data_IF_886509806576
#
_entry.id   IF_886509806576
#
_cell.length_a   1.000
_cell.length_b   1.000
_cell.length_c   1.000
_cell.angle_alpha   90.00
_cell.angle_beta   90.00
_cell.angle_gamma   90.00
#
_symmetry.space_group_name_H-M   'P 1'
#
loop_
_entity.id
_entity.type
_entity.pdbx_description
1 polymer ?
#
# COMPACT_ATOMS: atom_id res chain seq x y z
N UNK A 1 13.77 -0.05 5.63
CA UNK A 1 12.92 0.27 6.22
C UNK A 1 12.10 -0.64 5.27
N UNK A 2 10.88 -1.43 6.14
CA UNK A 2 9.82 -2.32 5.28
C UNK A 2 8.72 -1.47 4.99
N UNK A 3 8.00 -1.92 3.97
CA UNK A 3 7.08 -1.02 3.02
C UNK A 3 5.99 -1.51 4.28
N UNK A 4 5.81 -2.74 4.86
CA UNK A 4 4.51 -3.11 5.80
C UNK A 4 4.27 -2.03 7.07
N UNK A 5 5.27 -1.46 7.20
CA UNK A 5 5.66 -0.34 8.49
C UNK A 5 4.93 0.30 7.91
N UNK A 6 5.15 1.33 7.00
CA UNK A 6 4.52 2.04 6.13
C UNK A 6 3.01 2.08 5.75
N UNK A 7 2.95 0.91 5.42
CA UNK A 7 0.98 0.99 4.98
C UNK A 7 0.55 0.74 6.26
N UNK A 8 1.16 0.26 7.40
CA UNK A 8 0.56 0.28 8.96
C UNK A 8 0.73 1.63 9.41
N UNK A 9 1.35 2.71 9.02
CA UNK A 9 0.68 3.76 9.29
C UNK A 9 0.29 4.72 8.84
N UNK A 10 -0.09 4.31 6.78
CA UNK A 10 -0.72 5.02 6.25
C UNK A 10 -2.61 4.90 6.44
N UNK A 11 -2.68 4.13 7.46
CA UNK A 11 -3.98 3.50 7.51
C UNK A 11 -4.90 4.54 8.23
N UNK A 12 -4.20 5.30 9.12
CA UNK A 12 -4.88 6.29 10.24
C UNK A 12 -4.59 7.71 9.90
N UNK A 13 -3.88 8.32 8.93
CA UNK A 13 -3.71 9.40 8.77
C UNK A 13 -5.09 10.09 7.98
N UNK A 14 -5.73 9.35 6.77
CA UNK A 14 -7.11 9.99 6.58
C UNK A 14 -7.97 9.98 8.01
N UNK A 15 -8.53 8.96 8.41
CA UNK A 15 -9.42 9.21 9.50
C UNK A 15 -9.60 10.27 10.33
N UNK A 16 -7.97 10.58 11.30
CA UNK A 16 -7.79 12.12 11.50
C UNK A 16 -8.57 13.07 10.67
N UNK A 17 -7.72 12.95 9.40
CA UNK A 17 -7.91 14.43 8.48
C UNK A 17 -9.94 14.40 8.57
N UNK A 18 -10.20 13.10 8.21
CA UNK A 18 -11.94 12.77 7.61
C UNK A 18 -12.50 13.64 9.24
N UNK A 19 -12.28 13.10 10.49
CA UNK A 19 -12.79 14.01 11.42
C UNK A 19 -13.14 15.43 11.52
N UNK A 20 -11.69 15.81 11.08
CA UNK A 20 -11.36 17.42 11.48
C UNK A 20 -11.86 18.15 10.13
N UNK A 21 -11.49 17.95 9.00
CA UNK A 21 -11.66 18.64 7.61
C UNK A 21 -12.39 18.35 6.62
N UNK A 22 -13.26 17.09 6.81
CA UNK A 22 -14.01 16.47 5.85
C UNK A 22 -12.99 15.59 5.02
N UNK A 23 -13.93 15.01 4.71
CA UNK A 23 -13.51 13.66 3.35
C UNK A 23 -12.81 14.33 1.85
N UNK A 24 -13.28 15.02 1.50
CA UNK A 24 -12.87 15.83 0.42
C UNK A 24 -11.92 16.36 0.50
N UNK A 25 -11.39 17.53 1.34
CA UNK A 25 -10.28 18.42 1.60
C UNK A 25 -9.03 17.14 2.31
N UNK A 26 -9.25 16.41 3.28
CA UNK A 26 -8.67 15.32 3.24
C UNK A 26 -7.75 14.70 2.22
N UNK A 27 -8.81 13.99 1.15
CA UNK A 27 -8.17 13.48 0.13
C UNK A 27 -7.40 14.30 -0.89
N UNK A 28 -7.92 15.81 -1.10
CA UNK A 28 -7.17 16.52 -1.83
C UNK A 28 -5.69 16.42 -1.17
N UNK A 29 -5.75 16.80 -0.22
CA UNK A 29 -4.17 17.05 0.83
C UNK A 29 -3.16 15.92 0.52
N UNK A 30 -4.01 14.58 0.70
CA UNK A 30 -3.33 13.35 0.31
C UNK A 30 -2.61 13.25 -0.88
N UNK A 31 -3.69 13.63 -2.03
CA UNK A 31 -3.35 13.90 -3.35
C UNK A 31 -2.34 14.65 -3.81
N UNK A 32 -2.84 15.76 -3.44
CA UNK A 32 -1.18 16.87 -2.93
C UNK A 32 -0.47 16.85 -2.68
N UNK A 33 -0.08 15.72 -1.59
CA UNK A 33 0.75 15.18 -0.40
C UNK A 33 1.99 14.08 -1.68
N UNK A 34 1.03 13.09 -1.95
CA UNK A 34 1.91 12.40 -3.38
C UNK A 34 2.12 13.33 -4.66
N UNK A 35 1.47 14.30 -4.81
CA UNK A 35 2.01 14.62 -6.13
C UNK A 35 3.58 15.20 -5.76
N UNK A 36 3.43 15.92 -4.64
CA UNK A 36 4.84 17.31 -3.97
C UNK A 36 5.86 15.70 -3.70
N UNK A 37 5.34 14.93 -3.46
CA UNK A 37 6.70 13.83 -3.11
C UNK A 37 6.88 12.90 -4.22
N UNK A 38 6.11 12.68 -5.25
CA UNK A 38 6.64 12.18 -6.65
C UNK A 38 7.38 13.32 -7.50
N UNK A 39 7.07 14.51 -7.60
CA UNK A 39 7.55 15.62 -8.44
C UNK A 39 9.17 15.72 -8.13
N UNK A 40 8.95 15.70 -6.07
CA UNK A 40 10.40 15.55 -5.54
C UNK A 40 11.57 14.38 -6.20
N UNK A 41 10.85 13.16 -5.83
CA UNK A 41 11.17 12.16 -6.57
C UNK A 41 11.73 11.72 -7.75
N UNK A 42 10.72 12.47 -8.44
CA UNK A 42 11.11 12.06 -10.09
C UNK A 42 11.85 13.59 -10.62
N UNK A 43 12.29 14.34 -9.77
CA UNK A 43 13.51 15.62 -10.58
C UNK A 43 14.36 15.11 -9.94
N UNK A 44 15.01 14.12 -8.95
CA UNK A 44 16.02 14.04 -8.03
C UNK A 44 16.58 13.10 -9.80
N UNK A 45 17.77 13.55 -9.75
CA UNK A 45 18.84 12.32 -10.45
C UNK A 45 19.45 11.45 -9.78
N UNK A 46 18.98 10.70 -8.31
CA UNK A 46 18.98 9.90 -8.14
C UNK A 46 18.24 9.59 -7.15
N UNK A 47 17.86 8.46 -6.85
CA UNK A 47 17.04 7.78 -5.36
C UNK A 47 17.13 8.14 -4.17
N UNK A 48 16.22 9.07 -4.09
CA UNK A 48 16.79 9.77 -2.63
C UNK A 48 15.71 9.10 -1.79
N UNK A 49 16.15 8.52 -0.56
CA UNK A 49 15.53 7.12 0.14
C UNK A 49 14.37 7.85 1.23
N UNK A 50 14.31 9.07 1.38
CA UNK A 50 13.47 9.83 2.23
C UNK A 50 12.44 10.25 1.41
N UNK A 51 12.57 10.35 0.21
CA UNK A 51 11.70 10.98 -0.69
C UNK A 51 10.63 9.65 -1.58
N UNK A 52 11.63 9.09 -1.45
CA UNK A 52 10.88 7.18 -2.10
C UNK A 52 9.86 6.92 -0.64
N UNK A 53 10.39 7.13 0.26
CA UNK A 53 9.34 6.14 1.51
C UNK A 53 8.54 7.49 1.60
N UNK A 54 8.23 8.18 1.26
CA UNK A 54 6.84 9.71 1.82
C UNK A 54 6.63 9.40 0.37
N UNK A 55 6.80 9.06 -0.73
CA UNK A 55 6.10 9.06 -1.84
C UNK A 55 5.40 7.47 -1.28
N UNK A 56 5.52 6.85 -0.99
CA UNK A 56 5.51 5.29 -0.52
C UNK A 56 4.28 5.38 0.31
N UNK A 57 4.46 6.28 1.43
CA UNK A 57 3.48 6.37 2.58
C UNK A 57 2.11 7.42 1.78
N UNK A 58 2.45 8.64 1.57
CA UNK A 58 1.48 9.49 0.51
C UNK A 58 0.26 7.95 -0.50
N UNK A 59 1.49 7.12 -1.38
CA UNK A 59 0.99 6.27 -2.59
C UNK A 59 -0.08 5.70 -2.15
N UNK A 60 0.11 4.65 -0.31
CA UNK A 60 -0.22 3.80 0.06
C UNK A 60 -1.52 4.70 0.78
N UNK A 61 -1.42 5.88 1.27
CA UNK A 61 -3.25 6.71 1.50
C UNK A 61 -4.55 6.91 0.83
N UNK A 62 -3.51 7.38 -0.32
CA UNK A 62 -4.13 7.86 -1.64
C UNK A 62 -5.13 6.71 -2.03
N UNK A 63 -3.87 5.13 -2.30
CA UNK A 63 -4.36 4.00 -3.15
C UNK A 63 -5.89 3.41 -2.23
N UNK A 64 -5.47 3.88 -0.88
CA UNK A 64 -7.24 3.33 -0.45
C UNK A 64 -8.04 4.06 -0.21
N UNK A 65 -7.87 5.28 -0.42
CA UNK A 65 -9.03 6.57 -0.36
C UNK A 65 -9.32 6.32 -2.31
N UNK A 66 -8.73 5.92 -2.97
CA UNK A 66 -9.61 6.10 -4.11
C UNK A 66 -10.41 4.64 -3.92
N UNK A 67 -10.10 3.56 -3.42
CA UNK A 67 -10.80 2.67 -2.90
C UNK A 67 -11.89 3.03 -2.38
N UNK A 68 -12.05 3.12 -1.24
CA UNK A 68 -12.90 4.26 -0.49
C UNK A 68 -13.93 5.10 -1.07
N UNK A 69 -13.03 5.95 -1.97
CA UNK A 69 -13.58 7.05 -2.51
C UNK A 69 -14.94 5.84 -3.80
N UNK A 70 -14.36 4.99 -4.54
CA UNK A 70 -15.04 4.06 -5.42
C UNK A 70 -16.24 3.27 -4.75
N UNK A 71 -16.19 2.63 -3.90
CA UNK A 71 -16.65 1.91 -3.17
C UNK A 71 -17.73 3.15 -2.73
N UNK A 72 -17.57 4.12 -1.97
CA UNK A 72 -18.98 5.11 -1.50
C UNK A 72 -19.48 5.58 -2.28
N UNK A 73 -18.65 6.26 -3.70
CA UNK A 73 -19.30 7.28 -4.31
C UNK A 73 -19.86 6.50 -5.62
N UNK A 74 -19.53 5.15 -5.58
CA UNK A 74 -20.17 4.62 -7.33
C UNK A 74 -20.50 3.20 -6.53
N UNK A 75 -20.99 3.70 -5.25
CA UNK A 75 -21.94 2.10 -4.63
C UNK A 75 -21.18 0.14 -4.96
N UNK A 76 -20.18 0.33 -5.43
CA UNK A 76 -18.98 -0.75 -6.21
C UNK A 76 -18.73 -1.44 -4.75
N UNK A 77 -19.10 -2.99 -4.90
CA UNK A 77 -18.94 -3.46 -3.58
C UNK A 77 -17.01 -3.93 -3.71
N UNK A 78 -16.83 -4.48 -2.79
CA UNK A 78 -15.17 -4.68 -2.73
C UNK A 78 -15.05 -5.49 -3.81
N UNK A 79 -15.36 -6.77 -3.87
CA UNK A 79 -15.19 -7.85 -4.94
C UNK A 79 -14.89 -7.15 -6.33
N UNK A 80 -16.33 -6.62 -6.64
CA UNK A 80 -16.05 -5.74 -8.41
C UNK A 80 -14.83 -4.74 -7.96
N UNK A 81 -14.37 -3.94 -6.93
CA UNK A 81 -13.32 -3.01 -7.23
C UNK A 81 -12.08 -3.69 -6.98
N UNK A 82 -11.71 -4.93 -6.41
CA UNK A 82 -11.00 -5.64 -6.46
C UNK A 82 -10.27 -6.04 -7.94
N UNK A 83 -11.26 -6.50 -8.88
CA UNK A 83 -11.46 -7.18 -10.33
C UNK A 83 -11.03 -5.63 -11.33
N UNK A 84 -11.86 -4.84 -10.56
CA UNK A 84 -11.41 -3.52 -11.76
C UNK A 84 -9.63 -2.74 -11.27
N UNK A 85 -9.11 -2.99 -10.28
CA UNK A 85 -7.99 -2.50 -9.89
C UNK A 85 -6.97 -3.87 -10.75
N UNK A 86 -7.45 -5.35 -10.33
CA UNK A 86 -6.82 -6.26 -10.86
C UNK A 86 -6.63 -5.87 -12.44
N UNK A 87 -7.53 -5.97 -13.29
CA UNK A 87 -7.78 -5.47 -14.67
C UNK A 87 -6.69 -4.43 -15.26
N UNK A 88 -7.32 -3.15 -14.32
CA UNK A 88 -6.43 -1.93 -14.40
C UNK A 88 -4.52 -2.13 -14.14
N UNK A 89 -4.13 -3.16 -13.09
CA UNK A 89 -2.99 -3.46 -12.65
C UNK A 89 -2.06 -4.18 -13.78
N UNK A 90 -3.28 -5.02 -14.15
CA UNK A 90 -2.77 -6.01 -15.66
C UNK A 90 -2.18 -5.32 -16.68
N UNK A 91 -3.14 -4.35 -17.23
CA UNK A 91 -2.99 -3.60 -18.23
C UNK A 91 -1.99 -2.44 -17.99
N UNK A 92 -1.84 -1.82 -16.87
CA UNK A 92 -0.76 -0.84 -16.75
C UNK A 92 0.94 -1.58 -16.62
N UNK A 93 0.70 -2.67 -16.11
CA UNK A 93 1.95 -3.98 -16.29
C UNK A 93 2.42 -4.53 -17.91
N UNK A 94 1.57 -5.02 -18.60
CA UNK A 94 1.39 -4.80 -19.79
C UNK A 94 1.75 -3.57 -20.71
N UNK A 95 1.17 -2.69 -20.83
CA UNK A 95 1.65 -1.46 -21.47
C UNK A 95 2.83 -0.57 -20.80
N UNK A 96 3.67 -1.43 -19.77
CA UNK A 96 4.42 -0.71 -19.22
C UNK A 96 5.24 -1.57 -19.81
N UNK A 97 5.54 -3.00 -20.04
CA UNK A 97 5.95 -4.27 -20.66
C UNK A 97 6.21 -4.02 -22.28
N UNK A 98 5.23 -3.43 -23.09
CA UNK A 98 5.18 -3.36 -24.47
C UNK A 98 6.26 -2.03 -24.44
N UNK A 99 6.46 -1.17 -23.27
CA UNK A 99 7.62 0.42 -23.63
C UNK A 99 8.66 -0.19 -23.46
N UNK A 100 9.17 -0.74 -22.12
CA UNK A 100 10.61 -0.64 -21.50
C UNK A 100 10.79 -2.31 -21.20
N UNK A 101 10.18 -3.65 -21.07
CA UNK A 101 10.28 -4.58 -20.92
C UNK A 101 10.03 -4.62 -19.67
N UNK A 102 9.50 -6.27 -19.05
CA UNK A 102 8.88 -6.37 -17.71
C UNK A 102 9.95 -6.30 -16.58
N UNK A 103 11.43 -6.64 -17.08
CA UNK A 103 12.48 -6.34 -15.42
C UNK A 103 12.76 -4.71 -15.14
N UNK A 104 12.18 -3.82 -16.53
CA UNK A 104 12.44 -2.34 -15.72
C UNK A 104 11.32 -2.26 -14.94
N UNK A 105 10.05 -2.97 -14.95
CA UNK A 105 9.17 -2.21 -13.87
C UNK A 105 9.71 -2.26 -12.28
N UNK A 106 10.59 -2.70 -12.43
CA UNK A 106 10.99 -2.87 -10.99
C UNK A 106 12.26 -2.68 -10.81
N UNK A 107 13.19 -2.44 -11.77
CA UNK A 107 14.48 -1.63 -11.37
C UNK A 107 14.65 -0.07 -11.16
N UNK A 108 13.72 0.80 -11.20
CA UNK A 108 13.65 2.20 -11.36
C UNK A 108 14.91 3.22 -11.29
N UNK A 109 15.56 2.29 -12.84
CA UNK A 109 16.81 3.29 -12.77
C UNK A 109 16.90 4.42 -14.12
N UNK A 110 15.50 4.73 -14.42
CA UNK A 110 15.40 5.64 -15.17
C UNK A 110 14.32 6.41 -14.57
N UNK A 111 14.07 7.64 -14.64
CA UNK A 111 12.76 8.23 -15.17
C UNK A 111 11.61 7.57 -15.30
N UNK A 112 11.53 6.69 -16.90
CA UNK A 112 10.35 6.50 -17.42
C UNK A 112 10.34 5.09 -16.57
N UNK A 113 10.86 4.37 -16.05
CA UNK A 113 10.74 2.72 -15.37
C UNK A 113 10.12 3.79 -14.35
N UNK A 114 10.93 4.71 -13.43
CA UNK A 114 10.37 5.00 -12.04
C UNK A 114 8.43 5.91 -12.41
N UNK A 115 8.54 6.24 -13.28
CA UNK A 115 6.89 6.33 -13.49
C UNK A 115 5.89 5.54 -13.82
N UNK A 116 6.42 4.38 -14.57
CA UNK A 116 5.82 3.15 -14.19
C UNK A 116 5.59 2.30 -12.96
N UNK A 117 6.52 2.51 -12.14
CA UNK A 117 6.59 2.08 -10.76
C UNK A 117 5.95 2.49 -10.30
N UNK A 118 5.82 3.57 -10.03
CA UNK A 118 4.73 4.37 -9.64
C UNK A 118 3.01 4.57 -9.98
N UNK A 119 3.04 4.15 -10.87
CA UNK A 119 1.58 3.93 -11.45
C UNK A 119 1.36 2.50 -11.26
N UNK A 120 2.18 1.48 -11.60
CA UNK A 120 1.52 0.46 -11.00
C UNK A 120 1.68 0.26 -9.50
N UNK A 121 2.25 0.92 -8.67
CA UNK A 121 2.34 0.69 -7.43
C UNK A 121 1.12 1.44 -6.69
N UNK A 122 0.58 2.68 -7.67
CA UNK A 122 -0.71 3.07 -6.77
C UNK A 122 -1.91 2.14 -7.00
N UNK A 123 -2.08 1.38 -8.40
CA UNK A 123 -3.20 0.32 -8.44
C UNK A 123 -2.91 -0.61 -7.26
N UNK A 124 -1.73 -0.79 -7.49
CA UNK A 124 -1.42 -2.21 -6.49
C UNK A 124 -1.99 -1.89 -4.78
N UNK A 125 -1.90 -0.89 -4.40
CA UNK A 125 -2.23 -0.04 -3.13
C UNK A 125 -3.40 -0.34 -3.32
N UNK A 126 -4.38 -0.02 -3.97
CA UNK A 126 -5.95 -0.30 -4.51
C UNK A 126 -6.31 -1.74 -4.59
N UNK A 127 -5.51 -2.49 -4.74
CA UNK A 127 -5.91 -3.85 -4.94
C UNK A 127 -6.01 -4.57 -3.47
N UNK A 128 -4.66 -3.58 -3.14
CA UNK A 128 -3.90 -4.33 -1.50
C UNK A 128 -5.32 -3.61 -0.31
N UNK A 129 -6.12 -3.03 -0.55
CA UNK A 129 -7.34 -2.25 0.32
C UNK A 129 -8.37 -2.78 -0.26
N UNK A 130 -8.79 -3.42 -1.15
CA UNK A 130 -9.99 -4.62 -1.51
C UNK A 130 -10.02 -5.86 -1.18
N UNK A 131 -8.21 -6.23 -1.22
CA UNK A 131 -8.32 -7.24 -0.21
C UNK A 131 -8.56 -7.69 1.42
N UNK A 132 -7.92 -6.48 1.73
CA UNK A 132 -8.59 -6.33 2.88
C UNK A 132 -9.62 -6.39 3.57
N UNK A 133 -10.95 -5.66 2.68
CA UNK A 133 -12.52 -5.54 2.91
C UNK A 133 -12.72 -6.90 2.47
N UNK A 134 -12.25 -7.45 1.68
CA UNK A 134 -12.69 -8.88 1.27
C UNK A 134 -12.46 -10.03 2.30
N UNK A 135 -11.49 -9.93 3.34
CA UNK A 135 -11.17 -10.98 4.80
C UNK A 135 -12.66 -11.06 5.25
N UNK A 136 -12.95 -12.22 5.44
CA UNK A 136 -14.24 -12.44 5.70
C UNK A 136 -14.56 -12.41 7.59
N UNK A 137 -15.02 -11.09 7.74
CA UNK A 137 -15.00 -10.53 9.04
C UNK A 137 -15.70 -12.11 9.71
N UNK A 138 -16.56 -12.40 9.55
CA UNK A 138 -17.62 -13.45 10.48
C UNK A 138 -16.44 -14.93 10.22
N UNK A 139 -15.93 -15.17 9.99
CA UNK A 139 -14.47 -16.14 9.97
C UNK A 139 -13.41 -15.75 10.70
N UNK A 140 -12.84 -14.77 10.60
CA UNK A 140 -11.72 -14.18 10.70
C UNK A 140 -12.23 -13.09 11.81
N UNK A 141 -13.37 -12.83 12.85
CA UNK A 141 -13.22 -11.93 13.88
C UNK A 141 -11.72 -11.35 14.42
N UNK A 142 -10.70 -12.09 15.05
CA UNK A 142 -9.84 -11.95 15.53
C UNK A 142 -9.17 -11.04 14.92
N UNK A 143 -8.28 -9.96 14.82
CA UNK A 143 -7.29 -8.98 14.18
C UNK A 143 -5.81 -10.04 13.72
N UNK A 144 -5.49 -10.57 15.09
CA UNK A 144 -4.73 -12.03 14.86
C UNK A 144 -4.53 -13.00 14.00
N UNK A 145 -6.25 -13.39 13.69
CA UNK A 145 -6.03 -14.23 12.29
C UNK A 145 -5.62 -13.77 11.22
N UNK A 146 -6.09 -12.54 11.09
CA UNK A 146 -5.91 -11.52 10.32
C UNK A 146 -4.29 -11.45 9.88
N UNK A 147 -4.07 -11.03 10.65
CA UNK A 147 -2.52 -11.00 10.68
C UNK A 147 -1.92 -12.26 10.58
N UNK A 148 -2.32 -13.41 10.88
CA UNK A 148 -1.58 -14.87 10.60
C UNK A 148 -1.59 -15.18 8.92
N UNK A 149 -3.05 -15.30 8.35
CA UNK A 149 -3.41 -15.38 7.04
C UNK A 149 -2.57 -14.61 6.22
N UNK A 150 -2.27 -13.31 6.22
CA UNK A 150 -1.22 -12.33 5.30
C UNK A 150 0.03 -12.63 5.44
N UNK A 151 0.29 -13.03 6.82
CA UNK A 151 1.49 -12.93 7.60
C UNK A 151 2.35 -14.46 6.44
N UNK A 152 1.21 -15.63 6.45
CA UNK A 152 1.55 -16.73 5.33
C UNK A 152 1.25 -16.40 4.29
N UNK A 153 0.58 -15.96 3.85
CA UNK A 153 0.75 -15.26 2.06
C UNK A 153 1.52 -14.61 1.67
N UNK A 154 2.37 -13.91 2.69
CA UNK A 154 3.30 -13.14 2.16
C UNK A 154 4.48 -14.01 2.39
N UNK A 155 4.53 -14.71 3.19
CA UNK A 155 6.02 -15.68 3.73
C UNK A 155 6.12 -17.12 2.00
N UNK A 156 5.22 -17.45 2.18
CA UNK A 156 4.50 -18.22 0.90
C UNK A 156 5.47 -18.04 -0.27
N UNK A 157 4.19 -16.47 -0.26
CA UNK A 157 5.27 -15.99 -2.02
C UNK A 157 6.30 -15.70 -2.12
N UNK A 158 6.52 -15.24 -1.09
CA UNK A 158 8.31 -14.56 -1.05
C UNK A 158 8.96 -16.50 -1.14
N UNK A 159 8.65 -17.10 -0.33
CA UNK A 159 9.36 -18.64 -0.37
C UNK A 159 9.46 -19.07 -1.87
N UNK A 160 8.21 -18.68 -2.63
CA UNK A 160 8.10 -19.25 -4.16
C UNK A 160 8.90 -18.33 -5.19
N UNK A 161 8.70 -17.07 -4.75
CA UNK A 161 9.66 -15.80 -5.33
C UNK A 161 11.46 -16.60 -5.27
N UNK A 162 11.50 -16.73 -4.26
CA UNK A 162 12.80 -17.40 -4.29
C UNK A 162 13.73 -18.33 -4.68
N UNK A 163 12.70 -19.65 -4.64
CA UNK A 163 12.75 -20.86 -5.36
C UNK A 163 12.52 -20.72 -6.96
N UNK A 164 12.03 -19.64 -7.66
CA UNK A 164 11.92 -19.53 -9.19
C UNK A 164 13.31 -18.68 -9.65
N UNK A 165 14.05 -19.05 -10.21
CA UNK A 165 15.54 -18.53 -10.99
C UNK A 165 14.98 -17.48 -11.98
N UNK A 166 13.91 -17.51 -12.67
CA UNK A 166 13.68 -16.70 -13.88
C UNK A 166 12.88 -15.67 -13.44
N UNK A 167 13.69 -14.57 -14.78
CA UNK A 167 13.83 -12.91 -14.52
C UNK A 167 12.34 -12.43 -14.49
N UNK A 168 11.54 -13.06 -15.59
CA UNK A 168 9.79 -12.77 -15.63
C UNK A 168 9.05 -13.03 -14.39
N UNK A 169 9.48 -14.36 -13.88
CA UNK A 169 8.86 -14.82 -12.80
C UNK A 169 8.96 -13.84 -11.35
N UNK A 170 10.04 -13.29 -11.40
CA UNK A 170 10.19 -12.17 -10.59
C UNK A 170 9.84 -11.09 -10.43
N UNK A 171 9.59 -10.11 -11.86
CA UNK A 171 8.57 -8.96 -11.28
C UNK A 171 6.74 -9.13 -11.09
N UNK A 172 6.77 -10.31 -11.66
CA UNK A 172 4.86 -11.00 -11.30
C UNK A 172 5.39 -11.51 -9.79
N UNK A 173 6.28 -11.93 -9.03
CA UNK A 173 5.81 -12.43 -7.93
C UNK A 173 6.78 -10.97 -6.97
N UNK A 174 7.06 -9.69 -7.62
CA UNK A 174 7.55 -8.66 -6.92
C UNK A 174 6.47 -7.87 -6.38
N UNK A 175 5.72 -8.11 -7.54
CA UNK A 175 4.38 -7.29 -7.36
C UNK A 175 3.37 -7.86 -7.31
N UNK A 176 3.10 -9.05 -6.40
CA UNK A 176 2.33 -9.90 -5.76
C UNK A 176 2.50 -9.96 -4.48
N UNK A 177 3.86 -9.81 -3.89
CA UNK A 177 4.39 -9.65 -2.60
C UNK A 177 4.20 -7.77 -2.08
N UNK A 178 3.97 -7.31 -3.19
CA UNK A 178 4.11 -5.65 -3.18
C UNK A 178 2.46 -5.44 -2.78
N UNK A 179 1.62 -6.35 -3.05
CA UNK A 179 0.09 -6.15 -3.20
C UNK A 179 -0.31 -6.83 -1.63
N UNK A 180 0.19 -7.72 -1.50
CA UNK A 180 -0.04 -8.67 -0.36
C UNK A 180 0.26 -7.49 0.78
N UNK A 181 1.73 -7.41 1.30
CA UNK A 181 2.18 -6.36 2.31
C UNK A 181 1.21 -5.39 2.97
N UNK A 182 0.26 -5.10 1.72
CA UNK A 182 -0.80 -3.87 2.23
C UNK A 182 -1.98 -4.33 3.47
N UNK A 183 -2.60 -5.76 2.84
CA UNK A 183 -3.81 -6.09 4.01
C UNK A 183 -2.99 -6.85 5.42
N UNK A 184 -1.67 -7.56 4.85
CA UNK A 184 -0.99 -7.34 6.36
C UNK A 184 -0.28 -6.37 7.06
N UNK A 185 -0.11 -5.24 6.73
CA UNK A 185 0.11 -3.60 7.46
C UNK A 185 -1.15 -3.21 7.61
N UNK A 186 -2.35 -3.51 6.84
CA UNK A 186 -3.82 -3.67 7.52
C UNK A 186 -4.06 -4.18 8.90
N UNK A 187 -4.05 -5.45 8.90
CA UNK A 187 -4.11 -6.55 9.69
C UNK A 187 -3.56 -6.14 11.28
N UNK A 188 -2.17 -5.67 10.82
CA UNK A 188 -0.98 -5.27 12.63
C UNK A 188 -1.58 -3.81 12.52
N UNK A 189 -2.43 -2.89 11.49
CA UNK A 189 -2.91 -1.58 11.98
C UNK A 189 -4.19 -1.89 13.06
N UNK A 190 -5.30 -2.64 12.35
CA UNK A 190 -6.43 -3.29 13.27
C UNK A 190 -6.15 -4.02 14.40
N UNK A 191 -4.83 -5.04 14.90
CA UNK A 191 -4.79 -5.15 15.86
C UNK A 191 -4.24 -4.58 17.19
N UNK A 192 -3.46 -3.20 16.33
CA UNK A 192 -2.93 -2.56 17.52
C UNK A 192 -4.03 -1.28 18.08
N UNK A 193 -5.76 -1.29 17.28
CA UNK A 193 -6.56 -0.34 17.57
C UNK A 193 -7.56 -0.77 17.80
N UNK A 194 -8.09 -1.37 17.54
CA UNK A 194 -9.64 -2.65 18.06
C UNK A 194 -9.81 -2.43 19.62
N UNK A 195 -10.73 -2.48 19.65
CA UNK A 195 -11.19 -3.38 20.99
C UNK A 195 -10.39 -4.37 21.65
N UNK A 196 -10.25 -4.22 22.15
CA UNK A 196 -10.27 -5.15 23.59
C UNK A 196 -10.89 -6.62 23.17
N UNK A 197 -12.41 -6.24 23.26
CA UNK A 197 -13.76 -7.42 23.22
C UNK A 197 -13.68 -7.78 21.73
N UNK A 198 -13.10 -6.84 20.39
CA UNK A 198 -12.93 -7.40 19.20
C UNK A 198 -11.30 -8.40 19.11
N UNK A 199 -10.39 -8.23 19.72
CA UNK A 199 -9.14 -8.84 19.94
C UNK A 199 -8.07 -7.95 19.58
N UNK A 200 -8.43 -6.65 19.62
CA UNK A 200 -7.40 -6.15 19.33
C UNK A 200 -6.29 -5.64 21.13
N UNK A 201 -5.47 -4.80 20.69
CA UNK A 201 -5.05 -4.23 21.58
C UNK A 201 -5.70 -2.80 22.27
N UNK A 202 -6.57 -2.20 21.88
CA UNK A 202 -7.07 -0.83 22.23
C UNK A 202 -6.30 0.49 22.25
N UNK A 203 -5.20 0.21 21.71
CA UNK A 203 -4.59 1.47 21.49
C UNK A 203 -5.21 2.80 20.68
N UNK A 204 -4.91 3.61 20.81
CA UNK A 204 -5.37 5.52 20.55
C UNK A 204 -4.86 5.02 19.11
N UNK A 205 -5.53 5.55 18.05
CA UNK A 205 -5.30 5.17 16.43
C UNK A 205 -4.36 6.86 16.50
N UNK A 206 -4.49 7.58 16.89
CA UNK A 206 -3.53 8.64 16.72
C UNK A 206 -2.26 8.32 17.27
N UNK A 207 -2.10 8.19 18.55
CA UNK A 207 -0.65 7.48 19.20
C UNK A 207 -0.05 6.50 18.32
N UNK A 208 -0.72 5.48 17.36
CA UNK A 208 -0.35 4.28 16.60
C UNK A 208 0.41 4.83 15.71
N UNK A 209 -0.28 6.04 15.01
CA UNK A 209 -0.22 6.71 13.46
C UNK A 209 1.07 7.47 14.05
N UNK A 210 0.97 8.50 14.88
CA UNK A 210 2.00 9.44 15.37
C UNK A 210 3.93 8.09 15.70
N UNK A 211 3.47 7.30 16.83
CA UNK A 211 4.70 6.36 16.57
C UNK A 211 5.29 5.27 15.51
N UNK A 212 3.97 5.27 14.63
CA UNK A 212 4.70 4.47 13.45
C UNK A 212 5.69 5.61 12.60
N UNK A 213 4.60 6.96 12.39
CA UNK A 213 5.40 8.07 11.92
C UNK A 213 6.83 8.37 11.95
N UNK A 214 6.87 8.55 13.52
CA UNK A 214 8.06 8.68 14.25
C UNK A 214 9.19 7.74 13.90
N UNK A 215 8.56 6.76 13.92
CA UNK A 215 9.62 5.30 13.49
C UNK A 215 10.12 5.14 12.12
N UNK A 216 9.16 5.88 11.36
CA UNK A 216 9.78 5.74 9.70
C UNK A 216 10.65 7.39 9.23
N UNK A 217 10.35 8.06 10.15
CA UNK A 217 11.76 9.21 10.40
C UNK A 217 12.99 8.93 10.69
N UNK A 218 12.74 8.43 11.80
CA UNK A 218 14.12 7.81 12.51
C UNK A 218 15.14 7.17 11.54
N UNK A 219 14.54 6.09 10.67
CA UNK A 219 14.74 5.04 10.15
C UNK A 219 15.22 5.36 8.51
N UNK A 220 14.69 6.87 8.61
CA UNK A 220 15.26 7.63 6.76
C UNK A 220 16.05 8.08 7.09
N UNK A 221 16.64 8.69 8.75
CA UNK A 221 17.72 9.43 9.54
C UNK A 221 19.22 8.60 9.38
N UNK A 222 18.87 7.78 9.98
CA UNK A 222 19.63 6.50 10.34
C UNK A 222 20.22 6.13 8.96
N UNK A 223 20.42 6.59 7.96
CA UNK A 223 21.17 5.92 6.64
C UNK A 223 21.27 7.08 5.82
#
# INVERSE_FOLDING_TARGET
MSKTLITAASVFWPDYLYDHLGRWIATTLLVAALATALVVQLRGDRLRPWAFWSAMLAASAVGTEITNGLHVALGLGYPAIAVVCLIGGAGLVAAGHATMGIASLIAVDSRRSEGWFWAIALVAFGIGTALTHLTPRPILAYPVLQLLLWAVAVAVAAVVLACRRLGGATTAGFWGVFVLTRPLGAAVAFLLTNASAAGGLSLARHAVSAVLTAVLIGSVRYR
#
